data_IF_045875778473
#
_entry.id   IF_045875778473
#
_cell.length_a   1.000
_cell.length_b   1.000
_cell.length_c   1.000
_cell.angle_alpha   90.00
_cell.angle_beta   90.00
_cell.angle_gamma   90.00
#
_symmetry.space_group_name_H-M   'P 1'
#
loop_
_entity.id
_entity.type
_entity.pdbx_description
1 polymer ?
#
# COMPACT_ATOMS: atom_id res chain seq x y z
N UNK A 1 19.75 9.55 13.13
CA UNK A 1 18.93 8.85 11.90
C UNK A 1 17.19 9.10 12.59
N UNK A 2 16.46 9.30 11.76
CA UNK A 2 15.27 8.89 12.57
C UNK A 2 14.34 8.28 11.37
N UNK A 3 13.92 7.15 11.95
CA UNK A 3 12.80 6.33 11.15
C UNK A 3 11.56 6.78 11.36
N UNK A 4 10.74 7.04 10.11
CA UNK A 4 9.17 7.18 10.25
C UNK A 4 8.39 6.65 9.34
N UNK A 5 7.53 6.57 9.77
CA UNK A 5 6.12 5.93 9.09
C UNK A 5 5.68 6.56 8.04
N UNK A 6 5.31 6.02 6.92
CA UNK A 6 5.35 6.14 5.18
C UNK A 6 3.53 5.63 5.17
N UNK A 7 3.34 6.57 4.16
CA UNK A 7 1.72 5.84 3.66
C UNK A 7 1.87 6.14 2.23
N UNK A 8 1.41 4.97 1.22
CA UNK A 8 1.40 5.11 0.00
C UNK A 8 0.42 4.34 -0.59
N UNK A 9 0.49 4.35 -1.80
CA UNK A 9 -0.68 3.60 -2.57
C UNK A 9 0.71 2.35 -4.12
N UNK A 10 0.08 1.63 -3.48
CA UNK A 10 1.03 0.35 -4.11
C UNK A 10 0.73 0.44 -5.83
N UNK A 11 1.60 0.72 -6.59
CA UNK A 11 1.75 1.11 -8.06
C UNK A 11 2.05 -0.53 -8.78
N UNK A 12 3.02 -0.94 -7.93
CA UNK A 12 3.15 -2.45 -8.71
C UNK A 12 3.25 -3.22 -7.24
N UNK A 13 3.25 -4.56 -7.35
CA UNK A 13 3.74 -5.52 -6.40
C UNK A 13 3.86 -6.78 -7.46
N UNK A 14 4.64 -7.76 -6.86
CA UNK A 14 5.21 -9.00 -6.48
C UNK A 14 4.81 -9.50 -5.31
N UNK A 15 4.58 -11.12 -5.48
CA UNK A 15 3.92 -11.98 -4.64
C UNK A 15 4.81 -13.18 -4.80
N UNK A 16 5.41 -13.41 -3.90
CA UNK A 16 5.94 -15.06 -4.35
C UNK A 16 6.15 -15.83 -3.12
N UNK A 17 5.96 -17.36 -3.09
CA UNK A 17 6.21 -18.22 -2.20
C UNK A 17 7.21 -19.05 -2.50
N UNK A 18 7.48 -20.32 -1.67
CA UNK A 18 8.45 -21.06 -2.06
C UNK A 18 7.52 -22.66 -1.92
N UNK A 19 6.56 -22.45 -1.32
CA UNK A 19 5.46 -23.67 -1.64
C UNK A 19 4.74 -23.67 -3.07
N UNK A 20 4.24 -24.30 -3.05
CA UNK A 20 3.71 -25.08 -4.55
C UNK A 20 2.10 -24.63 -4.92
N UNK A 21 2.24 -23.32 -4.49
CA UNK A 21 1.17 -22.39 -4.72
C UNK A 21 0.16 -23.10 -6.56
N UNK A 22 -1.31 -23.13 -6.22
CA UNK A 22 -1.42 -22.59 -7.42
C UNK A 22 -1.55 -20.86 -7.47
N UNK A 23 -2.02 -20.25 -8.99
CA UNK A 23 -2.40 -18.57 -9.28
C UNK A 23 -3.75 -18.30 -7.91
N UNK A 24 -4.41 -19.38 -7.94
CA UNK A 24 -5.77 -18.55 -7.08
C UNK A 24 -5.50 -18.56 -5.75
N UNK A 25 -4.85 -19.68 -4.95
CA UNK A 25 -4.67 -19.74 -4.27
C UNK A 25 -3.22 -18.19 -3.56
N UNK A 26 -2.25 -18.33 -4.47
CA UNK A 26 -1.17 -17.24 -3.83
C UNK A 26 -2.55 -15.52 -3.95
N UNK A 27 -3.21 -15.74 -5.16
CA UNK A 27 -3.78 -14.36 -5.17
C UNK A 27 -5.29 -14.00 -4.55
N UNK A 28 -5.81 -15.36 -3.41
CA UNK A 28 -6.63 -14.91 -2.32
C UNK A 28 -6.33 -14.41 -1.50
N UNK A 29 -4.91 -15.12 -1.34
CA UNK A 29 -4.24 -14.67 0.48
C UNK A 29 -3.43 -13.35 -0.30
N UNK A 30 -3.04 -12.98 -1.32
CA UNK A 30 -2.09 -11.66 -1.36
C UNK A 30 -3.60 -10.77 -1.17
N UNK A 31 -4.92 -10.97 -1.95
CA UNK A 31 -5.92 -10.31 -1.42
C UNK A 31 -6.43 -9.55 -0.60
N UNK A 32 -6.37 -10.39 0.38
CA UNK A 32 -6.35 -9.81 1.99
C UNK A 32 -5.33 -8.81 2.26
N UNK A 33 -4.47 -8.48 1.50
CA UNK A 33 -3.52 -7.61 1.71
C UNK A 33 -3.73 -6.21 1.11
N UNK A 34 -4.12 -6.75 -0.06
CA UNK A 34 -4.20 -5.58 -1.75
C UNK A 34 -5.40 -6.12 -2.40
N UNK A 35 -6.60 -5.04 -2.30
CA UNK A 35 -7.19 -5.54 -3.27
C UNK A 35 -7.22 -5.49 -4.69
N UNK A 36 -6.49 -6.97 -5.27
CA UNK A 36 -6.72 -7.17 -6.77
C UNK A 36 -7.36 -6.66 -7.91
N UNK A 37 -8.79 -5.84 -7.68
CA UNK A 37 -9.28 -6.19 -8.60
C UNK A 37 -9.29 -4.47 -8.99
N UNK A 38 -7.91 -3.87 -7.94
CA UNK A 38 -7.54 -2.69 -8.34
C UNK A 38 -6.32 -2.67 -9.55
N UNK A 39 -5.99 -3.94 -9.97
CA UNK A 39 -4.44 -4.12 -10.42
C UNK A 39 -4.65 -4.57 -11.88
N UNK A 40 -3.72 -4.55 -12.69
CA UNK A 40 -3.57 -5.82 -14.40
C UNK A 40 -2.47 -6.42 -13.65
N UNK A 41 -3.00 -7.85 -12.91
CA UNK A 41 -2.16 -8.65 -12.75
C UNK A 41 -2.21 -9.90 -13.52
N UNK A 42 -0.86 -10.80 -13.27
CA UNK A 42 -0.63 -11.90 -14.21
C UNK A 42 -0.02 -12.60 -12.98
N UNK A 43 -0.27 -14.05 -13.30
CA UNK A 43 0.36 -15.22 -12.43
C UNK A 43 1.80 -15.74 -13.85
N UNK A 44 2.95 -15.66 -13.38
CA UNK A 44 4.04 -16.28 -14.36
C UNK A 44 4.97 -16.98 -13.14
N UNK A 45 5.71 -18.28 -13.60
CA UNK A 45 7.01 -19.37 -12.96
C UNK A 45 6.68 -18.85 -11.17
N UNK A 46 5.62 -19.00 -11.06
CA UNK A 46 5.68 -19.08 -9.11
C UNK A 46 4.92 -17.99 -8.97
N UNK A 47 4.96 -17.00 -9.56
CA UNK A 47 4.71 -15.33 -9.11
C UNK A 47 3.71 -14.14 -9.70
N UNK A 48 3.04 -13.89 -8.49
CA UNK A 48 1.99 -12.95 -9.09
C UNK A 48 2.59 -11.55 -8.86
N UNK A 49 1.98 -11.34 -10.39
CA UNK A 49 2.97 -9.75 -10.47
C UNK A 49 1.50 -8.63 -11.04
N UNK A 50 1.71 -7.62 -10.55
CA UNK A 50 0.50 -6.38 -10.57
C UNK A 50 0.64 -5.24 -10.96
N UNK A 51 -0.05 -4.57 -11.39
CA UNK A 51 0.17 -2.61 -11.87
C UNK A 51 -1.00 -2.43 -11.60
N UNK A 52 -1.36 -1.09 -11.04
CA UNK A 52 -2.20 -0.67 -10.74
C UNK A 52 -2.80 0.20 -12.02
N UNK A 53 -4.28 -0.43 -12.18
CA UNK A 53 -5.30 -0.09 -13.64
C UNK A 53 -4.86 1.13 -13.57
N UNK A 54 -4.51 1.84 -15.26
CA UNK A 54 -4.44 2.62 -15.29
C UNK A 54 -5.77 4.44 -15.30
N UNK A 55 -5.45 5.09 -15.39
CA UNK A 55 -6.65 6.35 -14.84
C UNK A 55 -7.09 6.18 -13.02
N UNK A 56 -6.68 4.60 -12.65
CA UNK A 56 -7.15 4.77 -10.90
C UNK A 56 -6.69 5.25 -9.93
N UNK A 57 -5.42 5.86 -10.10
CA UNK A 57 -4.81 6.87 -9.23
C UNK A 57 -4.88 8.74 -9.43
N UNK A 58 -4.65 8.96 -10.82
CA UNK A 58 -5.42 10.38 -11.06
C UNK A 58 -6.82 10.19 -10.77
N UNK A 59 -7.71 9.69 -10.92
CA UNK A 59 -9.30 10.25 -11.26
C UNK A 59 -9.59 9.82 -9.34
N UNK A 60 -8.89 9.41 -8.38
CA UNK A 60 -9.00 8.97 -7.22
C UNK A 60 -7.88 9.62 -5.93
N UNK A 61 -7.04 10.33 -6.74
CA UNK A 61 -5.84 10.85 -5.75
C UNK A 61 -6.35 11.89 -5.11
N UNK A 62 -7.36 13.00 -5.20
CA UNK A 62 -7.24 14.46 -5.14
C UNK A 62 -8.67 14.39 -3.89
N UNK A 63 -9.72 12.72 -4.14
CA UNK A 63 -10.73 12.68 -3.08
C UNK A 63 -9.97 12.19 -1.62
N UNK A 64 -8.47 11.12 -2.23
CA UNK A 64 -8.17 10.12 -1.35
C UNK A 64 -7.30 11.64 -0.40
N UNK A 65 -6.54 12.64 -0.50
CA UNK A 65 -6.06 13.26 0.13
C UNK A 65 -7.21 14.26 0.83
N UNK A 66 -8.38 14.60 0.20
CA UNK A 66 -9.31 15.19 1.04
C UNK A 66 -9.74 14.67 2.34
N UNK A 67 -9.90 13.09 2.29
CA UNK A 67 -10.48 12.02 3.59
C UNK A 67 -9.38 12.10 4.21
N UNK A 68 -8.05 12.56 3.70
CA UNK A 68 -6.88 12.00 4.94
C UNK A 68 -6.78 13.14 5.08
N UNK A 69 -6.51 13.83 5.21
CA UNK A 69 -6.75 15.80 5.67
C UNK A 69 -7.93 15.78 6.84
N UNK A 70 -9.35 15.30 6.40
CA UNK A 70 -10.22 15.20 7.10
C UNK A 70 -9.90 14.40 8.45
N UNK A 71 -9.41 13.24 8.31
CA UNK A 71 -8.76 12.91 9.52
C UNK A 71 -7.78 13.43 10.24
N UNK A 72 -6.90 14.00 9.66
CA UNK A 72 -5.49 14.43 10.37
C UNK A 72 -6.18 15.90 10.70
N UNK A 73 -7.33 16.36 10.78
CA UNK A 73 -7.49 17.43 11.08
C UNK A 73 -6.65 18.83 10.97
N UNK A 74 -5.72 19.22 12.59
CA UNK A 74 -5.12 19.85 13.05
C UNK A 74 -3.77 19.98 11.97
N UNK A 75 -3.31 18.43 11.06
CA UNK A 75 -2.59 18.38 10.23
C UNK A 75 -2.30 18.37 9.06
N UNK A 76 -3.31 19.37 8.49
CA UNK A 76 -4.42 19.44 7.43
C UNK A 76 -3.19 19.60 6.21
N UNK A 77 -2.42 20.70 6.69
CA UNK A 77 -1.11 21.56 5.62
C UNK A 77 0.08 20.57 5.45
N UNK A 78 0.15 19.34 6.19
CA UNK A 78 0.94 18.34 6.31
C UNK A 78 1.00 17.43 5.29
N UNK A 79 -0.85 16.69 4.79
CA UNK A 79 -1.24 16.01 4.18
C UNK A 79 -1.25 16.35 2.74
N UNK A 80 -1.70 17.45 2.29
CA UNK A 80 -1.85 18.01 1.15
C UNK A 80 -0.76 18.52 0.55
N UNK A 81 0.81 18.30 1.30
CA UNK A 81 1.75 18.76 0.36
C UNK A 81 2.17 18.01 -0.56
N UNK A 82 2.00 16.77 -0.98
CA UNK A 82 2.14 15.92 -2.05
C UNK A 82 1.33 16.49 -3.40
N UNK A 83 0.14 16.36 -2.93
CA UNK A 83 -1.44 16.66 -3.91
C UNK A 83 -0.75 17.60 -4.18
N UNK A 84 -0.61 18.90 -3.73
CA UNK A 84 0.06 20.47 -4.29
C UNK A 84 1.16 20.42 -5.13
N UNK A 85 2.04 19.62 -4.48
CA UNK A 85 3.36 19.75 -5.37
C UNK A 85 3.50 18.80 -6.56
N UNK A 86 2.58 17.46 -6.69
CA UNK A 86 2.74 16.83 -7.58
C UNK A 86 1.15 16.36 -8.09
N UNK A 87 0.12 16.92 -8.28
CA UNK A 87 -0.88 16.81 -9.21
C UNK A 87 -1.71 15.39 -8.71
N UNK A 88 -2.32 14.90 -9.88
CA UNK A 88 -2.53 13.71 -9.97
C UNK A 88 -1.64 13.17 -10.79
N UNK A 89 -0.54 13.28 -11.24
CA UNK A 89 0.31 12.42 -11.83
C UNK A 89 1.42 11.61 -10.79
N UNK A 90 1.19 10.04 -11.15
CA UNK A 90 1.33 9.34 -10.11
C UNK A 90 2.91 9.20 -10.44
N UNK A 91 3.73 9.81 -11.49
CA UNK A 91 5.29 9.26 -11.89
C UNK A 91 6.10 10.60 -11.35
N UNK A 92 5.51 11.65 -10.53
CA UNK A 92 6.28 12.63 -10.24
C UNK A 92 6.33 12.67 -8.53
N UNK A 93 5.23 11.17 -8.06
CA UNK A 93 5.39 11.04 -6.78
C UNK A 93 6.68 10.21 -6.14
N UNK A 94 7.55 10.75 -5.00
CA UNK A 94 7.76 9.54 -4.51
C UNK A 94 7.97 8.55 -4.39
N UNK A 95 8.78 7.53 -4.97
CA UNK A 95 8.63 6.33 -4.91
C UNK A 95 9.38 5.42 -3.44
N UNK A 96 8.96 4.69 -2.94
CA UNK A 96 9.59 3.54 -1.65
C UNK A 96 9.10 2.37 -2.02
N UNK A 97 9.79 1.81 -1.99
CA UNK A 97 10.36 0.09 -2.08
C UNK A 97 9.61 -0.55 -0.29
N UNK A 98 8.71 -1.13 -0.84
CA UNK A 98 7.88 -2.21 0.47
C UNK A 98 8.11 -3.67 0.73
N UNK A 99 8.48 -4.36 1.39
CA UNK A 99 8.54 -5.81 1.79
C UNK A 99 7.59 -6.24 3.11
N UNK A 100 6.41 -6.86 2.53
CA UNK A 100 6.08 -7.77 3.29
C UNK A 100 6.01 -8.99 3.55
N UNK A 101 6.04 -9.64 4.77
CA UNK A 101 6.00 -11.23 4.66
C UNK A 101 4.81 -11.69 5.77
N UNK A 102 3.77 -12.82 5.23
CA UNK A 102 3.11 -13.00 6.20
C UNK A 102 2.59 -14.42 5.83
N UNK A 103 1.63 -15.32 6.34
CA UNK A 103 1.35 -16.56 6.60
C UNK A 103 0.27 -16.39 6.25
N UNK A 104 0.19 -17.69 5.10
CA UNK A 104 -1.68 -18.23 4.77
C UNK A 104 -2.27 -19.06 5.87
N UNK A 105 -3.18 -19.29 5.68
CA UNK A 105 -3.87 -20.27 6.63
C UNK A 105 -3.64 -22.12 6.86
N UNK A 106 -2.38 -22.38 5.98
CA UNK A 106 -1.89 -23.49 6.04
C UNK A 106 -0.07 -23.13 6.67
N UNK A 107 -0.69 -22.30 6.94
CA UNK A 107 1.34 -21.88 7.15
C UNK A 107 2.49 -21.29 6.43
N UNK A 108 1.98 -21.37 5.05
CA UNK A 108 3.12 -21.37 4.04
C UNK A 108 3.13 -19.75 4.08
N UNK A 109 4.39 -19.74 4.00
CA UNK A 109 5.41 -18.20 3.96
C UNK A 109 4.95 -17.42 2.46
N UNK A 110 3.97 -16.03 2.39
CA UNK A 110 4.33 -15.70 0.94
C UNK A 110 4.86 -14.08 1.66
N UNK A 111 6.21 -13.53 0.74
CA UNK A 111 6.42 -12.51 0.10
C UNK A 111 5.89 -11.73 -0.58
N UNK A 112 5.59 -10.84 -0.25
CA UNK A 112 4.62 -9.38 -0.60
C UNK A 112 5.90 -8.82 -1.31
N UNK A 113 6.30 -7.84 -1.99
CA UNK A 113 7.33 -6.37 -2.73
C UNK A 113 6.23 -5.44 -3.48
N UNK A 114 6.46 -4.25 -3.05
CA UNK A 114 5.29 -3.38 -3.60
C UNK A 114 6.59 -2.23 -3.91
N UNK A 115 6.16 -1.42 -4.73
CA UNK A 115 6.52 -0.57 -5.29
C UNK A 115 5.40 0.67 -4.74
N UNK A 116 5.72 1.87 -4.06
CA UNK A 116 5.24 2.73 -2.87
C UNK A 116 5.15 4.19 -3.91
N UNK A 117 4.09 4.51 -4.21
CA UNK A 117 3.74 5.90 -4.60
C UNK A 117 3.35 6.55 -2.66
N UNK A 118 4.83 7.45 -2.48
CA UNK A 118 4.49 7.78 -1.14
C UNK A 118 3.50 9.28 -1.30
N UNK A 119 2.48 9.05 -0.22
CA UNK A 119 1.56 10.32 0.02
C UNK A 119 1.72 11.37 1.01
N UNK A 120 2.38 10.47 2.06
CA UNK A 120 3.29 11.36 3.12
C UNK A 120 4.01 10.48 4.25
N UNK A 121 4.59 11.05 4.85
CA UNK A 121 5.63 10.82 5.64
C UNK A 121 5.19 11.31 7.45
N UNK A 122 4.94 10.51 8.27
CA UNK A 122 4.37 10.97 9.53
C UNK A 122 5.36 10.52 10.66
N UNK A 123 5.29 11.30 11.52
CA UNK A 123 6.21 11.00 13.11
C UNK A 123 7.36 10.34 13.17
N UNK A 124 8.35 10.14 14.06
CA UNK A 124 9.58 9.44 13.82
C UNK A 124 9.47 8.31 14.99
N UNK A 125 9.38 7.03 14.78
CA UNK A 125 9.36 5.77 15.03
C UNK A 125 10.27 5.29 16.02
N UNK A 126 10.26 5.21 16.92
CA UNK A 126 11.24 4.62 17.95
C UNK A 126 11.35 2.45 17.03
N UNK A 127 12.39 2.59 16.74
CA UNK A 127 12.56 1.19 16.30
C UNK A 127 12.27 -0.16 16.85
N UNK A 128 12.37 0.00 17.88
CA UNK A 128 12.02 -1.18 19.27
C UNK A 128 10.43 -2.04 19.28
N UNK A 129 9.53 -1.09 18.85
CA UNK A 129 7.96 -1.15 19.27
C UNK A 129 7.21 -1.63 18.31
N UNK A 130 7.99 -1.99 17.04
CA UNK A 130 6.26 -2.46 16.16
C UNK A 130 6.55 -3.90 15.39
N UNK A 131 5.86 -4.48 15.41
CA UNK A 131 5.58 -6.02 15.09
C UNK A 131 4.25 -5.86 14.09
N UNK A 132 3.47 -5.07 14.61
CA UNK A 132 2.07 -5.18 14.29
C UNK A 132 1.27 -3.76 13.15
N UNK A 133 1.84 -2.55 13.55
CA UNK A 133 1.39 -1.01 12.98
C UNK A 133 1.30 -1.32 11.43
N UNK A 134 2.17 -1.18 10.59
CA UNK A 134 1.50 -1.30 9.34
C UNK A 134 0.80 -1.93 8.72
N UNK A 135 0.43 -2.86 8.80
CA UNK A 135 -0.70 -4.46 8.50
C UNK A 135 -1.85 -3.87 8.94
N UNK A 136 -1.41 -3.45 10.33
CA UNK A 136 -3.03 -3.22 11.15
C UNK A 136 -3.50 -2.09 10.19
N UNK A 137 -2.85 -0.74 10.05
CA UNK A 137 -2.92 0.51 9.36
C UNK A 137 -3.74 0.14 7.77
N UNK A 138 -3.04 -0.47 7.69
CA UNK A 138 -3.66 -1.05 6.19
C UNK A 138 -5.19 -2.24 6.06
N UNK A 139 -5.07 -2.61 6.74
CA UNK A 139 -6.01 -3.68 7.19
C UNK A 139 -7.12 -2.57 7.63
N UNK A 140 -7.00 -1.63 8.53
CA UNK A 140 -8.21 -0.63 8.74
C UNK A 140 -8.42 0.25 8.26
N UNK A 141 -7.52 0.85 6.97
CA UNK A 141 -8.33 1.45 5.53
C UNK A 141 -8.97 0.70 4.38
N UNK A 142 -9.11 -0.15 4.64
CA UNK A 142 -9.83 -1.29 3.78
C UNK A 142 -10.97 -1.43 4.17
N UNK A 143 -11.23 -1.88 5.38
CA UNK A 143 -12.13 -2.22 6.42
C UNK A 143 -12.81 -0.86 7.17
N UNK A 144 -12.19 0.26 7.00
CA UNK A 144 -13.09 1.56 7.60
C UNK A 144 -13.78 1.70 6.10
N UNK A 145 -15.01 2.75 6.11
CA UNK A 145 -16.02 3.05 5.57
C UNK A 145 -15.53 4.34 4.67
N UNK A 146 -14.38 3.97 4.24
CA UNK A 146 -13.84 5.11 3.10
C UNK A 146 -13.97 4.94 1.73
N UNK A 147 -15.11 5.14 1.07
CA UNK A 147 -15.64 5.26 0.11
C UNK A 147 -15.11 5.90 -1.31
N UNK A 148 -13.25 5.22 -1.35
CA UNK A 148 -12.34 5.52 -2.41
C UNK A 148 -11.72 4.11 -2.32
N UNK A 149 -11.61 3.91 -4.06
CA UNK A 149 -11.04 2.74 -4.39
C UNK A 149 -9.58 2.51 -4.00
N UNK A 150 -8.75 3.33 -4.21
CA UNK A 150 -7.14 3.43 -3.52
C UNK A 150 -7.34 2.41 -2.07
N UNK A 151 -8.40 2.92 -1.58
CA UNK A 151 -7.56 2.64 -0.17
C UNK A 151 -7.58 1.03 0.02
N UNK A 152 -7.99 -0.13 -1.08
CA UNK A 152 -8.10 -1.02 -1.46
C UNK A 152 -5.88 -1.56 -1.84
N UNK A 153 -5.30 -0.35 -2.32
CA UNK A 153 -4.32 -0.63 -2.74
C UNK A 153 -3.19 0.61 -1.66
N UNK A 154 -3.44 0.47 -0.52
CA UNK A 154 -2.65 1.45 0.59
C UNK A 154 -1.84 0.45 0.96
N UNK A 155 0.02 0.64 1.32
CA UNK A 155 1.09 -0.03 2.19
C UNK A 155 1.38 1.26 2.73
N UNK A 156 1.23 0.92 4.12
CA UNK A 156 2.28 1.94 4.85
C UNK A 156 3.31 1.22 4.96
N UNK A 157 4.69 1.58 5.37
CA UNK A 157 5.95 1.11 5.02
C UNK A 157 6.83 1.99 6.36
N UNK A 158 7.93 1.96 6.65
CA UNK A 158 8.71 2.26 7.68
C UNK A 158 9.97 3.00 6.50
N UNK A 159 10.32 3.82 6.61
CA UNK A 159 11.95 4.79 5.52
C UNK A 159 12.67 5.59 6.70
N UNK A 160 13.88 5.44 6.70
CA UNK A 160 14.87 5.46 7.73
C UNK A 160 16.37 5.93 7.09
#
# INVERSE_FOLDING_TARGET
MGTYYSLGVVQAFEAQTIASLTSEQLANTVNERLNLDLFDWNFTDGCLQGTLKDGLFSENIADLFQKLAAIANRSRDTVEYYLQEFGDNIEEYPQEFCRLIFFDDEGNKIKLEADLVLLFIEGKVLAEMFSIEPALINWLFRHSSFDNPLTGAIMSSIVG
#
